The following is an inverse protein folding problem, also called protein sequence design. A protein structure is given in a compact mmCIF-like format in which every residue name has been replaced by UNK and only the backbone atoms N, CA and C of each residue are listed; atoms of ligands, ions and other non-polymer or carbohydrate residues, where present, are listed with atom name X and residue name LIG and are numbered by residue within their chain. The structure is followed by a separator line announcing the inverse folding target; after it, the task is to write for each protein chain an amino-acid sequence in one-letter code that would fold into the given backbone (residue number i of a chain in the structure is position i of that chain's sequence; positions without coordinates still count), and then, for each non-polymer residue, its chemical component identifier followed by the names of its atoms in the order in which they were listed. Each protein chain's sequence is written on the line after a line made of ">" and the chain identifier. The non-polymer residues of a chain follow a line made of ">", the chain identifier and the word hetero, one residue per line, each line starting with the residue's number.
data_IF_206465298438
#
_entry.id   IF_206465298438
#
_cell.length_a   1.000
_cell.length_b   1.000
_cell.length_c   1.000
_cell.angle_alpha   90.00
_cell.angle_beta   90.00
_cell.angle_gamma   90.00
#
_symmetry.space_group_name_H-M   'P 1'
#
loop_
_entity.id
_entity.type
_entity.pdbx_description
1 polymer ?
#
# COMPACT_ATOMS: atom_id res chain seq x y z
N UNK A 1 -15.84 2.71 12.82
CA UNK A 1 -15.23 2.72 11.58
C UNK A 1 -16.20 2.46 9.98
N UNK A 2 -16.23 3.65 8.79
CA UNK A 2 -16.57 3.41 8.13
C UNK A 2 -15.70 2.41 7.06
N UNK A 3 -16.76 2.03 6.25
CA UNK A 3 -16.18 0.94 5.39
C UNK A 3 -14.56 1.42 4.66
N UNK A 4 -14.80 2.74 4.24
CA UNK A 4 -13.71 3.10 3.83
C UNK A 4 -12.42 3.47 4.63
N UNK A 5 -12.56 4.16 5.60
CA UNK A 5 -11.57 4.11 6.70
C UNK A 5 -11.22 2.67 6.74
N UNK A 6 -11.46 1.51 6.97
CA UNK A 6 -10.52 0.04 6.96
C UNK A 6 -9.70 -0.14 5.81
N UNK A 7 -10.36 0.10 5.07
CA UNK A 7 -9.60 0.27 3.82
C UNK A 7 -8.21 1.55 3.46
N UNK A 8 -8.39 2.41 4.02
CA UNK A 8 -7.12 3.36 4.59
C UNK A 8 -6.18 2.59 5.47
N UNK A 9 -6.65 2.48 6.46
CA UNK A 9 -5.94 1.34 7.56
C UNK A 9 -5.04 0.58 7.18
N UNK A 10 -5.93 -0.25 6.51
CA UNK A 10 -5.33 -1.74 5.87
C UNK A 10 -4.18 -1.23 4.84
N UNK A 11 -4.55 -0.02 4.02
CA UNK A 11 -3.69 0.01 2.97
C UNK A 11 -2.47 0.95 3.75
N UNK A 12 -2.48 1.60 4.48
CA UNK A 12 -1.72 2.55 5.08
C UNK A 12 -0.50 1.42 6.33
N UNK A 13 -1.32 0.17 6.70
CA UNK A 13 -0.16 -0.37 7.13
C UNK A 13 0.42 -1.67 6.38
N UNK A 14 0.19 -1.93 5.32
CA UNK A 14 0.63 -2.63 3.77
C UNK A 14 1.62 -2.10 3.44
N UNK A 15 1.11 -0.69 2.80
CA UNK A 15 2.41 0.68 2.57
C UNK A 15 3.82 0.69 3.73
N UNK A 16 3.35 0.79 5.04
CA UNK A 16 4.56 0.46 5.75
C UNK A 16 5.33 -0.61 5.52
N UNK A 17 4.99 -1.71 5.93
CA UNK A 17 5.49 -3.30 5.64
C UNK A 17 6.30 -2.80 3.74
N UNK A 18 5.76 -2.64 2.78
CA UNK A 18 6.33 -2.55 1.91
C UNK A 18 7.55 -1.22 1.66
N UNK A 19 7.04 -0.19 2.61
CA UNK A 19 8.21 -0.09 2.23
C UNK A 19 9.65 0.08 3.64
N UNK A 20 9.11 -0.64 4.48
CA UNK A 20 10.74 -1.63 5.30
C UNK A 20 11.09 -2.64 4.36
N UNK A 21 10.21 -3.27 3.96
CA UNK A 21 10.92 -4.41 2.84
C UNK A 21 12.02 -3.58 1.71
N UNK A 22 11.27 -2.60 1.32
CA UNK A 22 12.25 -1.95 0.40
C UNK A 22 13.58 -1.18 0.92
N UNK A 23 13.31 -0.64 1.87
CA UNK A 23 14.74 -0.23 3.14
C UNK A 23 15.34 -1.04 3.09
N UNK A 24 14.60 -2.32 4.02
CA UNK A 24 15.88 -3.72 4.16
C UNK A 24 16.33 -4.52 2.85
N UNK A 25 15.76 -4.41 1.84
CA UNK A 25 16.38 -4.73 0.68
C UNK A 25 17.46 -3.75 0.07
N UNK A 26 17.84 -2.54 0.61
CA UNK A 26 18.81 -1.54 0.09
C UNK A 26 18.27 -0.82 -1.03
N UNK A 27 17.00 -1.27 -1.43
CA UNK A 27 17.04 -0.35 -2.74
C UNK A 27 17.02 1.17 -2.68
N UNK A 28 18.62 1.68 -3.31
CA UNK A 28 18.40 2.91 -3.25
C UNK A 28 19.60 3.38 -4.63
N UNK A 29 19.92 4.59 -4.76
CA UNK A 29 20.81 4.50 -6.01
C UNK A 29 20.60 4.25 -6.97
N UNK A 30 21.42 3.85 -7.75
CA UNK A 30 20.97 2.92 -9.24
C UNK A 30 19.98 2.40 -9.20
N UNK A 31 20.05 1.41 -8.32
CA UNK A 31 19.04 0.34 -7.80
C UNK A 31 17.48 0.90 -7.33
N UNK A 32 17.42 2.07 -6.40
CA UNK A 32 15.99 2.31 -6.43
C UNK A 32 14.78 1.99 -6.93
N UNK A 33 14.77 1.79 -8.31
CA UNK A 33 14.26 1.87 -9.55
C UNK A 33 13.27 0.44 -8.77
N UNK A 34 14.43 -0.45 -8.59
CA UNK A 34 13.64 -2.39 -8.15
C UNK A 34 12.45 -2.27 -7.14
N UNK A 35 12.54 -1.19 -5.99
CA UNK A 35 11.64 -0.64 -5.19
C UNK A 35 10.13 -0.64 -5.78
N UNK A 36 9.90 -0.06 -7.02
CA UNK A 36 8.54 -0.12 -7.48
C UNK A 36 7.67 -1.15 -7.85
N UNK A 37 8.42 -2.23 -8.73
CA UNK A 37 7.36 -3.62 -8.54
C UNK A 37 7.28 -4.10 -7.39
N UNK A 38 8.11 -4.16 -5.88
CA UNK A 38 7.44 -4.56 -4.99
C UNK A 38 6.44 -3.37 -4.48
N UNK A 39 6.60 -2.28 -4.57
CA UNK A 39 5.45 -1.55 -3.84
C UNK A 39 4.35 -1.77 -4.95
N UNK A 40 4.21 -1.97 -6.25
CA UNK A 40 3.33 -2.67 -7.14
C UNK A 40 2.42 -4.01 -6.79
N UNK A 41 3.17 -4.61 -6.47
CA UNK A 41 2.69 -5.77 -6.17
C UNK A 41 2.08 -6.28 -4.74
N UNK A 42 2.59 -5.13 -3.55
CA UNK A 42 2.01 -5.23 -2.07
C UNK A 42 1.05 -4.40 -2.45
N UNK A 43 0.72 -3.37 -3.05
CA UNK A 43 -0.26 -2.66 -3.39
C UNK A 43 -1.81 -3.55 -3.97
N UNK A 44 -1.30 -4.69 -5.07
CA UNK A 44 -2.70 -5.27 -5.61
C UNK A 44 -2.53 -6.63 -4.27
N UNK A 45 -2.31 -6.92 -3.66
CA UNK A 45 -2.21 -7.26 -2.63
C UNK A 45 -3.46 -6.84 -1.48
N UNK A 46 -3.35 -5.84 -1.38
CA UNK A 46 -4.12 -5.25 -0.88
C UNK A 46 -5.35 -5.27 -1.26
N UNK A 47 -6.12 -5.07 -2.36
CA UNK A 47 -7.28 -5.56 -3.18
C UNK A 47 -7.70 -6.96 -2.74
N UNK A 48 -6.67 -8.41 -2.55
CA UNK A 48 -7.41 -9.17 -2.15
C UNK A 48 -7.47 -9.14 -0.43
N UNK A 49 -6.53 -8.45 0.25
CA UNK A 49 -7.21 -8.26 1.60
C UNK A 49 -8.66 -7.75 1.98
N UNK A 50 -8.68 -6.67 1.47
CA UNK A 50 -10.34 -5.81 1.43
C UNK A 50 -10.95 -7.02 0.66
N UNK A 51 -10.75 -7.50 -0.27
CA UNK A 51 -11.91 -8.78 -0.67
C UNK A 51 -12.29 -9.48 0.57
N UNK A 52 -11.64 -10.27 0.84
CA UNK A 52 -11.31 -11.47 1.43
C UNK A 52 -11.31 -11.43 3.28
N UNK A 53 -10.52 -10.13 3.43
CA UNK A 53 -10.05 -10.40 5.25
C UNK A 53 -11.39 -9.01 5.61
N UNK A 54 -11.92 -8.41 4.62
CA UNK A 54 -12.52 -7.26 4.95
C UNK A 54 -14.01 -7.55 4.64
N UNK A 55 -14.32 -8.58 3.60
CA UNK A 55 -15.36 -8.89 3.20
C UNK A 55 -16.13 -7.67 2.52
N UNK A 56 -15.64 -7.10 1.79
CA UNK A 56 -15.98 -5.79 1.18
C UNK A 56 -15.95 -6.16 -0.41
N UNK A 57 -16.83 -6.33 -0.78
CA UNK A 57 -16.61 -6.72 -2.04
C UNK A 57 -17.47 -5.52 -3.26
N UNK A 58 -17.16 -5.83 -4.49
CA UNK A 58 -18.28 -5.06 -5.80
C UNK A 58 -19.36 -4.82 -5.76
N UNK A 59 -20.16 -4.13 -5.03
CA UNK A 59 -21.74 -4.18 -4.82
C UNK A 59 -22.20 -2.96 -5.60
N UNK A 60 -22.60 -2.73 -7.09
CA UNK A 60 -23.36 -1.70 -7.33
C UNK A 60 -24.33 -1.05 -7.10
N UNK A 61 -25.25 -1.97 -5.95
CA UNK A 61 -26.82 -1.86 -5.05
C UNK A 61 -26.09 -0.81 -3.81
N UNK A 62 -24.89 -0.94 -3.58
CA UNK A 62 -24.28 -0.13 -2.62
C UNK A 62 -23.24 1.02 -2.96
N UNK A 63 -23.11 1.47 -4.20
CA UNK A 63 -22.58 2.13 -4.91
C UNK A 63 -20.74 1.69 -4.48
N UNK A 64 -20.67 0.44 -4.29
CA UNK A 64 -19.18 0.37 -4.11
C UNK A 64 -19.11 -0.57 -5.74
N UNK A 65 -17.95 0.38 -6.01
CA UNK A 65 -17.67 -0.10 -7.99
C UNK A 65 -16.21 -0.50 -7.68
N UNK A 66 -15.68 -1.73 -8.49
CA UNK A 66 -14.07 -1.51 -8.52
C UNK A 66 -13.71 -0.44 -8.49
N UNK A 67 -13.52 0.28 -9.53
CA UNK A 67 -12.67 1.77 -9.43
C UNK A 67 -12.69 2.24 -8.01
N UNK A 68 -14.04 2.32 -7.02
CA UNK A 68 -14.02 2.43 -5.73
C UNK A 68 -13.07 1.64 -5.02
N UNK A 69 -12.77 0.30 -4.90
CA UNK A 69 -11.98 -0.46 -4.25
C UNK A 69 -10.89 -0.07 -4.45
N UNK A 70 -10.52 -0.43 -5.72
CA UNK A 70 -9.09 -0.11 -6.58
C UNK A 70 -8.58 1.12 -5.86
N UNK A 71 -9.00 2.44 -6.26
CA UNK A 71 -8.34 3.93 -5.60
C UNK A 71 -8.93 4.44 -4.85
N UNK A 72 -9.55 3.71 -3.82
CA UNK A 72 -9.42 4.41 -2.67
C UNK A 72 -8.46 3.90 -1.45
N UNK A 73 -7.68 5.21 -1.11
CA UNK A 73 -6.47 4.83 0.03
C UNK A 73 -5.37 4.92 -1.01
N UNK A 74 -5.08 4.90 -2.25
CA UNK A 74 -4.17 4.79 -3.23
C UNK A 74 -3.18 5.69 -2.99
N UNK A 75 -3.76 7.25 -2.46
CA UNK A 75 -2.77 8.29 -2.43
C UNK A 75 -2.01 7.80 -0.70
N UNK A 76 -3.00 7.37 0.00
CA UNK A 76 -2.31 7.01 1.27
C UNK A 76 -1.46 5.97 1.19
N UNK A 77 -1.54 4.78 0.88
CA UNK A 77 -0.89 3.44 0.28
C UNK A 77 0.77 4.20 -0.73
N UNK A 78 0.47 5.23 -1.44
CA UNK A 78 1.74 5.29 -1.88
C UNK A 78 2.92 6.75 -1.42
N UNK A 79 2.03 7.37 -0.17
CA UNK A 79 2.63 8.30 0.78
C UNK A 79 3.32 8.05 1.83
N UNK A 80 2.58 6.59 2.32
CA UNK A 80 3.08 6.10 3.37
C UNK A 80 4.02 5.14 3.14
N UNK A 81 4.34 4.43 2.12
CA UNK A 81 5.20 3.80 1.40
C UNK A 81 6.71 4.28 0.81
N UNK A 82 6.46 5.19 0.44
CA UNK A 82 7.33 6.21 -0.02
C UNK A 82 7.56 6.91 1.13
N UNK A 83 7.66 7.27 2.47
CA UNK A 83 7.71 7.77 3.69
C UNK A 83 8.34 6.91 4.42
N UNK A 84 8.17 5.56 4.54
CA UNK A 84 8.75 4.91 5.43
C UNK A 84 10.24 4.68 4.83
N UNK A 85 10.47 4.07 3.37
CA UNK A 85 10.95 3.45 2.32
C UNK A 85 11.88 4.57 2.86
N UNK A 86 11.88 5.61 2.25
CA UNK A 86 13.18 6.90 2.74
C UNK A 86 13.23 7.40 4.17
N UNK A 87 12.04 7.17 4.63
CA UNK A 87 12.86 7.39 6.62
C UNK A 87 14.00 6.26 6.71
N UNK A 88 13.31 4.93 6.41
CA UNK A 88 14.46 3.93 6.94
C UNK A 88 15.98 4.02 6.05
N UNK A 89 16.04 4.02 5.01
CA UNK A 89 17.20 4.34 4.24
C UNK A 89 17.90 5.28 4.96
N UNK A 90 17.50 6.63 5.34
CA UNK A 90 17.87 7.58 5.78
C UNK A 90 18.49 7.31 7.66
N UNK A 91 17.81 6.03 7.89
CA UNK A 91 17.99 5.73 9.47
C UNK A 91 18.96 4.94 9.52
N UNK A 92 19.16 4.33 8.81
CA UNK A 92 20.28 2.82 8.55
C UNK A 92 21.33 2.90 7.51
N UNK A 93 21.10 4.10 6.65
CA UNK A 93 22.28 4.04 5.69
C UNK A 93 23.34 5.42 6.06
N UNK A 94 23.15 6.05 7.06
CA UNK A 94 23.52 7.06 7.17
C UNK A 94 24.57 6.57 8.60
#
# INVERSE_FOLDING_TARGET
>A
MEKKDKIYWLRAFIAFIAGAMCAFLGFHGEIGGRGIPVGVALYLVTYFFVRYSLKIDVDPEQGITANTLLFSGLGTYILVWLFTWILLLNLFLV
#
